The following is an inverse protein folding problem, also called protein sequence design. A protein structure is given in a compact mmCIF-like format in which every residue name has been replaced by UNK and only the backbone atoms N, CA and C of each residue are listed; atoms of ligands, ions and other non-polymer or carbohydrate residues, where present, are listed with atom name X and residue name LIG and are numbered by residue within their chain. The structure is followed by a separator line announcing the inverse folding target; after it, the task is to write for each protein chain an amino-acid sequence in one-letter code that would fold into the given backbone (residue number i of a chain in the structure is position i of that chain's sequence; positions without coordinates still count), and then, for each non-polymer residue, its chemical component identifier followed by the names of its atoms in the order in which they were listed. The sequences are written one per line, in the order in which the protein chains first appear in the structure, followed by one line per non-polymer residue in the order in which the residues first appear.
data_IF_729541981126
#
_entry.id   IF_729541981126
#
_cell.length_a   1.000
_cell.length_b   1.000
_cell.length_c   1.000
_cell.angle_alpha   90.00
_cell.angle_beta   90.00
_cell.angle_gamma   90.00
#
_symmetry.space_group_name_H-M   'P 1'
#
loop_
_entity.id
_entity.type
_entity.pdbx_description
1 polymer ?
#
# COMPACT_ATOMS: atom_id res chain seq x y z
N UNK A 1 -5.05 44.69 21.99
CA UNK A 1 -4.54 43.69 21.90
C UNK A 1 -5.45 42.95 21.09
N UNK A 2 -4.57 41.99 20.12
CA UNK A 2 -4.90 41.20 19.16
C UNK A 2 -4.83 39.47 19.39
N UNK A 3 -5.85 39.02 20.00
CA UNK A 3 -6.09 37.25 20.25
C UNK A 3 -7.03 37.11 19.30
N UNK A 4 -7.27 35.82 19.19
CA UNK A 4 -7.89 34.68 18.89
C UNK A 4 -8.65 34.83 17.39
N UNK A 5 -7.69 34.51 16.47
CA UNK A 5 -7.49 33.58 14.66
C UNK A 5 -7.27 32.59 14.58
N UNK A 6 -6.17 31.68 15.66
CA UNK A 6 -5.42 30.48 15.09
C UNK A 6 -5.80 29.40 15.12
N UNK A 7 -7.28 29.36 15.80
CA UNK A 7 -7.52 27.57 16.56
C UNK A 7 -8.12 26.80 15.62
N UNK A 8 -8.65 27.45 14.45
CA UNK A 8 -9.74 26.45 13.68
C UNK A 8 -9.04 25.99 12.68
N UNK A 9 -7.80 25.87 11.94
CA UNK A 9 -7.37 26.09 10.76
C UNK A 9 -6.72 24.49 10.67
N UNK A 10 -6.39 24.52 12.17
CA UNK A 10 -5.10 23.04 11.95
C UNK A 10 -5.71 21.85 12.30
N UNK A 11 -7.33 21.82 13.03
CA UNK A 11 -7.96 21.11 13.20
C UNK A 11 -8.59 20.44 11.22
N UNK A 12 -8.79 21.13 10.49
CA UNK A 12 -9.30 20.89 9.13
C UNK A 12 -8.20 20.58 8.30
N UNK A 13 -6.69 21.03 8.64
CA UNK A 13 -5.71 20.56 8.08
C UNK A 13 -5.39 19.06 8.08
N UNK A 14 -5.20 18.60 9.93
CA UNK A 14 -4.55 17.14 10.08
C UNK A 14 -6.09 16.38 9.25
N UNK A 15 -7.12 16.88 9.41
CA UNK A 15 -8.29 15.35 8.87
C UNK A 15 -8.63 15.89 7.71
N UNK A 16 -7.62 16.46 6.97
CA UNK A 16 -7.64 16.73 5.32
C UNK A 16 -6.58 15.62 4.53
N UNK A 17 -5.24 15.89 5.59
CA UNK A 17 -4.03 15.21 5.35
C UNK A 17 -4.08 13.43 5.72
N UNK A 18 -5.15 13.32 7.00
CA UNK A 18 -5.75 11.77 6.93
C UNK A 18 -6.55 11.16 6.15
N UNK A 19 -7.38 12.10 5.82
CA UNK A 19 -8.23 11.37 4.58
C UNK A 19 -7.43 11.63 2.79
N UNK A 20 -6.81 12.41 2.69
CA UNK A 20 -5.80 12.03 1.67
C UNK A 20 -4.92 10.88 2.12
N UNK A 21 -4.65 10.82 2.89
CA UNK A 21 -3.80 9.45 3.13
C UNK A 21 -4.28 8.01 3.43
N UNK A 22 -5.85 8.18 3.54
CA UNK A 22 -6.73 6.73 3.47
C UNK A 22 -7.15 6.30 2.08
N UNK A 23 -6.84 7.34 1.27
CA UNK A 23 -6.97 6.94 -0.49
C UNK A 23 -5.85 6.25 -1.07
N UNK A 24 -5.53 5.38 -1.81
CA UNK A 24 -4.49 5.03 -1.99
C UNK A 24 -4.42 5.48 -3.84
N UNK A 25 -3.60 5.94 -3.80
CA UNK A 25 -3.40 6.42 -5.60
C UNK A 25 -2.36 5.54 -6.31
N UNK A 26 -2.76 5.42 -7.70
CA UNK A 26 -2.05 4.64 -8.42
C UNK A 26 -0.41 4.86 -8.51
N UNK A 27 0.16 6.09 -8.17
CA UNK A 27 1.33 5.75 -7.76
C UNK A 27 2.13 5.32 -6.42
N UNK A 28 1.28 5.79 -5.21
CA UNK A 28 1.70 4.49 -4.16
C UNK A 28 1.10 2.91 -4.19
N UNK A 29 0.27 2.68 -5.34
CA UNK A 29 0.41 0.99 -5.40
C UNK A 29 1.29 0.76 -6.43
N UNK A 30 1.87 1.55 -7.26
CA UNK A 30 3.39 1.28 -7.66
C UNK A 30 4.79 1.29 -6.97
N UNK A 31 4.41 1.97 -5.94
CA UNK A 31 5.75 1.96 -5.09
C UNK A 31 5.27 0.28 -4.26
N UNK A 32 4.00 0.20 -3.71
CA UNK A 32 3.83 -0.73 -3.24
C UNK A 32 4.23 -2.17 -3.87
N UNK A 33 3.63 -2.54 -4.91
CA UNK A 33 4.34 -3.14 -6.23
C UNK A 33 5.78 -3.49 -6.15
N UNK A 34 6.51 -2.44 -6.10
CA UNK A 34 7.73 -2.43 -6.42
C UNK A 34 8.37 -2.44 -5.19
N UNK A 35 8.01 -2.37 -4.22
CA UNK A 35 8.71 -2.83 -2.52
C UNK A 35 8.32 -4.18 -2.52
N UNK A 36 7.67 -5.01 -3.00
CA UNK A 36 6.80 -6.19 -2.87
C UNK A 36 8.32 -6.94 -3.48
N UNK A 37 7.82 -6.86 -5.16
CA UNK A 37 8.53 -7.34 -6.26
C UNK A 37 10.51 -7.21 -5.67
N UNK A 38 11.10 -5.93 -4.83
CA UNK A 38 12.31 -5.87 -5.03
C UNK A 38 12.41 -6.96 -3.81
N UNK A 39 11.68 -6.93 -2.56
CA UNK A 39 11.83 -8.10 -1.58
C UNK A 39 11.84 -9.20 -2.35
N UNK A 40 11.09 -9.72 -2.85
CA UNK A 40 10.90 -11.06 -3.78
C UNK A 40 12.44 -11.31 -4.13
N UNK A 41 12.75 -10.43 -5.49
CA UNK A 41 14.15 -10.41 -6.15
C UNK A 41 15.42 -10.22 -5.23
N UNK A 42 15.32 -9.71 -3.69
CA UNK A 42 16.55 -9.88 -2.98
C UNK A 42 16.96 -11.40 -2.24
N UNK A 43 15.70 -12.29 -2.84
CA UNK A 43 15.85 -13.81 -1.99
C UNK A 43 15.42 -13.78 -0.63
N UNK A 44 15.69 -14.91 0.05
CA UNK A 44 15.18 -15.34 1.20
C UNK A 44 14.11 -14.72 2.03
N UNK A 45 13.42 -13.97 1.94
CA UNK A 45 11.88 -13.47 2.07
C UNK A 45 10.85 -14.41 1.66
N UNK A 46 10.64 -14.96 1.13
CA UNK A 46 9.77 -15.76 0.76
C UNK A 46 9.80 -17.55 2.41
N UNK A 47 8.94 -17.81 2.67
CA UNK A 47 9.18 -18.78 3.52
C UNK A 47 9.00 -19.93 2.39
N UNK A 48 9.19 -21.54 3.44
CA UNK A 48 8.73 -22.58 2.32
C UNK A 48 7.28 -22.82 1.85
N UNK A 49 6.37 -22.50 2.62
CA UNK A 49 4.79 -22.70 2.06
C UNK A 49 4.52 -21.33 1.47
N UNK A 50 5.33 -20.95 0.63
CA UNK A 50 5.10 -19.77 -0.18
C UNK A 50 4.55 -18.37 0.48
N UNK A 51 4.67 -18.39 1.59
CA UNK A 51 4.06 -17.26 2.19
C UNK A 51 5.51 -16.24 2.41
N UNK A 52 5.17 -14.81 2.71
CA UNK A 52 6.01 -14.34 3.46
C UNK A 52 7.24 -14.50 4.74
N UNK A 53 7.76 -14.52 4.54
CA UNK A 53 8.42 -14.50 6.23
C UNK A 53 8.01 -13.38 7.38
N UNK A 54 8.23 -13.61 8.44
CA UNK A 54 8.32 -12.45 9.53
C UNK A 54 9.47 -11.50 9.25
N UNK A 55 9.24 -10.30 9.31
CA UNK A 55 9.22 -9.29 9.07
C UNK A 55 9.89 -8.88 8.10
N UNK A 56 9.42 -9.48 6.87
CA UNK A 56 9.04 -9.12 5.48
C UNK A 56 8.56 -7.85 5.17
N UNK A 57 7.30 -7.78 5.88
CA UNK A 57 6.34 -6.55 5.71
C UNK A 57 6.49 -5.21 6.65
N UNK A 58 7.62 -5.50 7.61
CA UNK A 58 8.37 -4.51 7.78
C UNK A 58 9.07 -3.55 7.38
N UNK A 59 9.76 -4.43 6.28
CA UNK A 59 10.74 -3.70 5.69
C UNK A 59 9.73 -3.22 4.09
N UNK A 60 8.57 -3.79 4.22
CA UNK A 60 7.58 -3.35 3.17
C UNK A 60 7.21 -1.70 3.54
N UNK A 61 6.82 -1.83 4.72
CA UNK A 61 6.14 -0.75 5.75
C UNK A 61 7.12 0.21 5.95
N UNK A 62 8.59 0.00 6.08
CA UNK A 62 9.54 1.14 6.36
C UNK A 62 10.23 1.73 4.92
N UNK A 63 10.03 1.13 3.72
CA UNK A 63 10.25 1.38 2.16
C UNK A 63 9.14 2.58 1.90
N UNK A 64 7.94 2.13 2.29
CA UNK A 64 6.59 3.10 2.45
C UNK A 64 6.85 4.09 2.86
N UNK A 65 7.31 4.13 4.08
CA UNK A 65 7.51 5.17 4.58
C UNK A 65 8.32 6.29 4.08
N UNK A 66 9.74 5.59 3.80
CA UNK A 66 10.95 6.20 3.47
C UNK A 66 10.23 7.17 2.05
N UNK A 67 9.55 6.66 0.95
CA UNK A 67 8.83 7.31 -0.07
C UNK A 67 7.58 8.16 0.12
N UNK A 68 6.80 8.01 1.28
CA UNK A 68 5.39 8.48 1.64
C UNK A 68 5.88 9.24 2.68
N UNK A 69 6.43 10.15 3.37
CA UNK A 69 6.94 10.68 4.37
C UNK A 69 5.36 11.11 5.30
N UNK A 70 4.59 11.79 4.41
CA UNK A 70 3.83 12.77 4.46
C UNK A 70 2.12 11.93 4.75
N UNK A 71 2.32 10.58 4.38
CA UNK A 71 1.87 9.67 4.49
C UNK A 71 1.72 8.13 5.15
N UNK A 72 0.84 7.63 6.64
CA UNK A 72 1.50 7.30 7.33
C UNK A 72 -0.02 5.85 6.95
N UNK A 73 0.75 4.97 5.61
CA UNK A 73 -0.31 4.07 5.83
C UNK A 73 0.06 2.93 6.99
N UNK A 74 -0.68 2.72 7.59
CA UNK A 74 -0.59 1.53 8.89
C UNK A 74 -0.69 0.43 8.01
N UNK A 75 0.51 -0.82 8.54
CA UNK A 75 0.22 -2.19 8.46
C UNK A 75 -1.53 -3.01 7.83
N UNK A 76 -2.27 -2.18 8.70
CA UNK A 76 -3.93 -3.21 8.04
C UNK A 76 -4.58 -2.50 6.85
N UNK A 77 -3.73 -1.13 6.45
CA UNK A 77 -4.03 -0.13 5.38
C UNK A 77 -3.35 -1.33 4.04
N UNK A 78 -2.18 -1.73 4.16
CA UNK A 78 -1.04 -2.05 2.99
C UNK A 78 -1.87 -3.64 2.93
N UNK A 79 -2.32 -4.27 3.76
CA UNK A 79 -2.22 -5.68 3.89
C UNK A 79 -3.69 -5.83 2.99
N UNK A 80 -4.61 -4.99 3.36
CA UNK A 80 -5.77 -4.84 2.70
C UNK A 80 -5.94 -4.51 1.46
N UNK A 81 -4.71 -3.33 0.55
CA UNK A 81 -3.99 -2.70 -0.48
C UNK A 81 -3.95 -4.22 -1.31
N UNK A 82 -3.04 -4.95 -0.68
CA UNK A 82 -2.35 -5.81 -1.23
C UNK A 82 -3.69 -6.90 -1.40
N UNK A 83 -4.46 -7.55 -0.93
CA UNK A 83 -5.27 -8.19 -0.97
C UNK A 83 -6.37 -8.42 -2.46
N UNK A 84 -6.58 -6.76 -2.51
CA UNK A 84 -7.43 -6.04 -3.40
C UNK A 84 -6.56 -6.06 -4.72
N UNK A 85 -5.25 -5.50 -4.83
CA UNK A 85 -4.46 -5.51 -5.88
C UNK A 85 -4.34 -7.43 -6.09
N UNK A 86 -4.20 -8.38 -5.64
CA UNK A 86 -4.18 -9.49 -6.07
C UNK A 86 -5.11 -10.19 -6.61
N UNK A 87 -6.74 -9.65 -5.77
CA UNK A 87 -7.83 -10.24 -6.36
C UNK A 87 -8.28 -9.39 -7.91
N UNK A 88 -7.58 -8.12 -8.01
CA UNK A 88 -7.72 -7.89 -9.52
C UNK A 88 -7.15 -8.62 -10.30
N UNK A 89 -5.49 -8.34 -9.69
CA UNK A 89 -4.85 -9.49 -10.83
C UNK A 89 -5.49 -11.16 -11.25
N UNK A 90 -5.93 -11.30 -10.35
CA UNK A 90 -6.19 -13.19 -10.14
C UNK A 90 -7.81 -12.98 -11.50
N UNK A 91 -8.77 -11.58 -11.52
CA UNK A 91 -9.54 -11.72 -12.38
C UNK A 91 -9.30 -11.58 -14.02
N UNK A 92 -8.09 -10.74 -14.24
CA UNK A 92 -7.15 -10.42 -15.05
C UNK A 92 -6.57 -11.61 -15.80
N UNK A 93 -5.69 -12.33 -14.79
CA UNK A 93 -4.99 -12.84 -15.49
C UNK A 93 -6.22 -14.42 -15.21
N UNK A 94 -7.04 -14.24 -15.12
CA UNK A 94 -8.51 -15.48 -15.49
C UNK A 94 -8.95 -15.39 -16.88
N UNK A 95 -9.01 -13.84 -17.21
CA UNK A 95 -9.46 -13.50 -17.98
C UNK A 95 -8.40 -13.47 -19.88
N UNK A 96 -7.12 -13.59 -19.06
CA UNK A 96 -6.27 -13.89 -19.95
C UNK A 96 -5.59 -15.19 -20.14
N UNK A 97 -6.16 -16.36 -19.43
CA UNK A 97 -5.73 -17.69 -19.64
C UNK A 97 -6.32 -18.09 -20.83
N UNK A 98 -5.20 -19.33 -21.85
CA UNK A 98 -6.07 -19.92 -22.68
C UNK A 98 -7.52 -20.62 -22.60
N UNK A 99 -7.89 -21.29 -20.89
CA UNK A 99 -9.32 -22.45 -20.68
C UNK A 99 -10.25 -21.25 -20.71
N UNK A 100 -10.17 -19.79 -20.83
CA UNK A 100 -10.93 -18.60 -20.93
C UNK A 100 -11.82 -18.42 -22.58
N UNK A 101 -11.41 -19.19 -23.12
CA UNK A 101 -12.09 -18.89 -24.54
C UNK A 101 -12.39 -20.49 -24.55
N UNK A 102 -13.54 -20.43 -24.02
CA UNK A 102 -14.06 -21.30 -24.09
C UNK A 102 -15.74 -20.43 -25.29
N UNK A 103 -15.76 -20.56 -25.87
CA UNK A 103 -16.58 -20.00 -27.23
C UNK A 103 -16.38 -21.14 -28.47
#
# INVERSE_FOLDING_TARGET
MKRSQESTEQDANETNNTRKCLRWTPAEDRILVTAISDLLDMGGWKADNGQFKNGAWAKVEAIMHQILPSCEKIKPHIDSRVKLLRKQYDVVAKMLSPSASGW
#
